data_IF_160655963191
#
_entry.id   IF_160655963191
#
_cell.length_a   1.000
_cell.length_b   1.000
_cell.length_c   1.000
_cell.angle_alpha   90.00
_cell.angle_beta   90.00
_cell.angle_gamma   90.00
#
_symmetry.space_group_name_H-M   'P 1'
#
loop_
_entity.id
_entity.type
_entity.pdbx_description
1 polymer ?
#
# COMPACT_ATOMS: atom_id res chain seq x y z
N UNK A 1 9.49 8.41 -19.98
CA UNK A 1 9.72 7.22 -19.38
C UNK A 1 9.51 7.29 -17.75
N UNK A 2 8.77 6.96 -17.27
CA UNK A 2 8.29 7.09 -15.72
C UNK A 2 8.78 5.64 -15.46
N UNK A 3 9.47 5.21 -14.25
CA UNK A 3 9.60 3.96 -13.45
C UNK A 3 9.47 4.00 -11.70
N UNK A 4 8.45 3.41 -10.96
CA UNK A 4 8.53 3.28 -10.20
C UNK A 4 8.40 2.08 -9.29
N UNK A 5 8.64 2.16 -8.45
CA UNK A 5 9.28 1.21 -7.55
C UNK A 5 7.88 1.15 -6.17
N UNK A 6 7.44 -0.28 -5.45
CA UNK A 6 6.89 0.01 -3.86
C UNK A 6 7.34 -1.29 -3.52
N UNK A 7 7.70 -1.45 -2.42
CA UNK A 7 7.87 -2.71 -1.53
C UNK A 7 6.71 -3.21 -1.30
N UNK A 8 6.71 -4.78 -0.81
CA UNK A 8 5.64 -5.43 -0.37
C UNK A 8 5.89 -5.43 1.30
N UNK A 9 5.57 -5.72 2.47
CA UNK A 9 5.29 -5.94 3.61
C UNK A 9 4.79 -6.75 4.35
N UNK A 10 5.92 -7.00 5.40
CA UNK A 10 4.84 -7.97 6.79
C UNK A 10 4.65 -7.19 7.82
N UNK A 11 3.30 -8.27 8.63
CA UNK A 11 3.60 -7.11 9.72
C UNK A 11 4.59 -8.17 10.82
N UNK A 12 4.29 -6.91 11.89
CA UNK A 12 5.06 -7.92 13.06
C UNK A 12 4.56 -8.36 14.26
N UNK A 13 3.87 -6.93 14.30
CA UNK A 13 2.79 -6.96 15.90
C UNK A 13 2.10 -6.53 15.45
N UNK A 14 0.51 -6.29 16.04
CA UNK A 14 -0.58 -5.26 16.22
C UNK A 14 -1.59 -5.68 15.19
N UNK A 15 -1.42 -7.15 14.37
CA UNK A 15 -2.21 -7.54 13.05
C UNK A 15 -3.77 -7.09 14.01
N UNK A 16 -4.87 -6.71 12.98
CA UNK A 16 -6.61 -6.81 13.62
C UNK A 16 -6.69 -5.88 14.66
N UNK A 17 -5.72 -5.29 15.40
CA UNK A 17 -6.07 -4.32 16.50
C UNK A 17 -5.88 -2.99 15.80
N UNK A 18 -4.77 -2.87 14.58
CA UNK A 18 -4.41 -1.67 13.75
C UNK A 18 -5.47 -1.29 12.66
N UNK A 19 -6.72 -2.14 12.89
CA UNK A 19 -7.85 -1.87 11.90
C UNK A 19 -8.73 -0.78 12.84
N UNK A 20 -8.62 -0.45 14.44
CA UNK A 20 -9.36 0.42 15.47
C UNK A 20 -7.92 2.23 15.13
N UNK A 21 -9.02 3.04 15.04
CA UNK A 21 -8.02 3.79 15.29
C UNK A 21 -7.27 4.34 16.04
N UNK A 22 -6.11 5.40 15.53
CA UNK A 22 -4.73 5.17 16.82
C UNK A 22 -3.88 3.78 17.03
N UNK A 23 -4.46 2.86 16.90
CA UNK A 23 -3.67 1.18 17.70
C UNK A 23 -2.56 1.09 17.07
N UNK A 24 -1.64 0.68 17.14
CA UNK A 24 -0.29 1.23 16.66
C UNK A 24 -0.56 -0.38 16.36
N UNK A 25 0.55 -0.53 15.18
CA UNK A 25 1.31 -1.92 14.91
C UNK A 25 2.97 -1.49 14.26
N UNK A 26 3.58 -2.53 14.55
CA UNK A 26 4.65 -2.77 13.89
C UNK A 26 5.28 -3.60 12.30
N UNK A 27 5.39 -2.88 11.31
CA UNK A 27 5.79 -3.36 10.06
C UNK A 27 7.18 -3.61 9.55
N UNK A 28 7.66 -4.18 8.38
CA UNK A 28 8.60 -3.89 7.96
C UNK A 28 8.69 -4.55 6.58
N UNK A 29 8.93 -3.32 5.79
CA UNK A 29 8.80 -3.62 4.03
C UNK A 29 9.82 -4.41 3.68
N UNK A 30 9.73 -5.40 2.29
CA UNK A 30 10.36 -6.82 2.29
C UNK A 30 11.34 -5.92 0.91
N UNK A 31 12.37 -7.17 0.21
CA UNK A 31 12.98 -6.40 -0.32
C UNK A 31 12.72 -7.20 -2.07
N UNK A 32 11.05 -6.76 -1.44
CA UNK A 32 10.07 -7.71 -3.20
C UNK A 32 9.30 -6.48 -3.36
N UNK A 33 9.27 -5.98 -4.36
CA UNK A 33 8.03 -5.60 -4.87
C UNK A 33 7.77 -5.19 -5.94
N UNK A 34 6.48 -3.95 -6.39
CA UNK A 34 5.75 -3.85 -7.42
C UNK A 34 6.27 -2.92 -8.39
N UNK A 35 7.25 -3.11 -9.52
CA UNK A 35 7.41 -2.07 -10.44
C UNK A 35 6.12 -1.73 -11.22
N UNK A 36 6.36 -0.03 -11.54
CA UNK A 36 5.12 0.27 -12.60
C UNK A 36 6.29 0.89 -13.50
N UNK A 37 6.02 0.53 -14.91
CA UNK A 37 6.43 1.17 -15.50
C UNK A 37 5.00 2.49 -16.85
N UNK A 38 5.17 3.61 -16.90
CA UNK A 38 4.52 4.20 -16.99
C UNK A 38 5.34 5.13 -18.50
N UNK A 39 4.72 5.16 -19.80
CA UNK A 39 4.76 6.00 -21.22
C UNK A 39 3.81 6.67 -21.67
N UNK A 40 4.26 8.05 -21.39
CA UNK A 40 3.09 9.05 -22.22
C UNK A 40 2.59 8.90 -23.34
N UNK A 41 1.27 8.90 -23.59
CA UNK A 41 0.48 8.76 -24.89
C UNK A 41 0.01 9.86 -25.09
N UNK A 42 -0.33 10.13 -26.83
CA UNK A 42 -1.35 11.20 -27.02
C UNK A 42 -2.87 10.80 -27.03
N UNK A 43 -2.92 9.41 -26.36
CA UNK A 43 -4.57 8.76 -26.03
C UNK A 43 -4.48 8.16 -25.26
N UNK A 44 -5.70 7.81 -24.22
CA UNK A 44 -5.81 6.39 -23.76
C UNK A 44 -6.23 5.64 -24.19
N UNK A 45 -5.87 4.38 -23.73
CA UNK A 45 -5.88 2.46 -24.25
C UNK A 45 -6.92 2.26 -23.54
N UNK A 46 -7.49 1.39 -23.78
CA UNK A 46 -8.31 0.51 -22.95
C UNK A 46 -7.51 -0.73 -22.52
N UNK A 47 -7.13 -0.79 -20.89
CA UNK A 47 -6.55 -1.64 -20.56
C UNK A 47 -7.59 -2.66 -19.34
N UNK A 48 -7.21 -3.95 -19.32
CA UNK A 48 -7.52 -4.59 -17.88
C UNK A 48 -7.07 -3.96 -16.80
N UNK A 49 -7.60 -3.12 -15.83
CA UNK A 49 -6.70 -3.06 -14.53
C UNK A 49 -7.31 -3.18 -13.24
N UNK A 50 -6.45 -4.16 -12.31
CA UNK A 50 -7.09 -4.19 -11.24
C UNK A 50 -8.20 -3.49 -10.23
N UNK A 51 -8.91 -3.82 -9.40
CA UNK A 51 -9.51 -2.24 -8.78
C UNK A 51 -8.86 -1.79 -8.04
N UNK A 52 -7.81 -1.77 -7.22
CA UNK A 52 -6.93 -1.28 -6.91
C UNK A 52 -5.69 -0.01 -7.96
N UNK A 53 -5.87 -0.77 -9.11
CA UNK A 53 -4.77 0.04 -9.75
C UNK A 53 -5.95 1.62 -10.25
N UNK A 54 -7.23 1.07 -10.55
CA UNK A 54 -8.64 2.15 -10.91
C UNK A 54 -8.68 3.02 -9.91
N UNK A 55 -8.88 2.37 -8.78
CA UNK A 55 -8.82 3.38 -7.22
C UNK A 55 -7.65 4.27 -7.25
N UNK A 56 -6.50 4.19 -7.42
CA UNK A 56 -5.48 4.84 -7.75
C UNK A 56 -5.82 5.70 -8.65
N UNK A 57 -6.01 5.69 -10.22
CA UNK A 57 -6.25 6.64 -10.69
C UNK A 57 -7.55 7.29 -10.80
N UNK A 58 -8.24 7.05 -10.14
CA UNK A 58 -9.85 7.92 -9.85
C UNK A 58 -9.08 8.75 -8.69
N UNK A 59 -8.45 8.88 -7.87
CA UNK A 59 -7.83 9.54 -6.59
C UNK A 59 -6.71 10.59 -7.24
N UNK A 60 -5.62 10.30 -8.22
CA UNK A 60 -4.89 10.87 -8.91
C UNK A 60 -5.48 11.99 -9.77
N UNK A 61 -6.52 11.37 -10.58
CA UNK A 61 -7.27 12.22 -11.40
C UNK A 61 -8.43 12.97 -10.74
N UNK A 62 -8.74 12.78 -9.46
CA UNK A 62 -9.52 14.02 -8.90
C UNK A 62 -8.77 14.68 -8.70
N UNK A 63 -7.75 14.48 -8.27
CA UNK A 63 -6.61 15.77 -7.65
C UNK A 63 -6.05 16.76 -8.62
N UNK A 64 -5.88 15.86 -9.44
CA UNK A 64 -5.46 16.53 -11.01
C UNK A 64 -6.57 17.50 -11.22
N UNK A 65 -7.53 16.83 -11.54
CA UNK A 65 -8.55 18.21 -11.87
C UNK A 65 -9.26 18.90 -10.19
N UNK A 66 -8.96 18.81 -9.87
CA UNK A 66 -9.08 19.86 -8.74
C UNK A 66 -8.15 21.08 -8.89
N UNK A 67 -6.79 20.46 -9.04
CA UNK A 67 -5.38 21.64 -9.32
C UNK A 67 -5.09 21.73 -10.48
N UNK A 68 -6.33 21.76 -11.19
CA UNK A 68 -6.56 22.10 -12.70
C UNK A 68 -5.37 22.16 -13.63
N UNK A 69 -5.09 20.90 -13.62
CA UNK A 69 -4.12 20.65 -14.48
C UNK A 69 -4.37 19.59 -15.72
N UNK A 70 -3.93 20.05 -17.20
CA UNK A 70 -4.26 19.15 -18.25
C UNK A 70 -4.34 18.00 -18.12
N UNK A 71 -4.88 16.76 -18.77
CA UNK A 71 -5.12 15.62 -18.61
C UNK A 71 -4.04 14.78 -19.66
N UNK A 72 -3.32 13.81 -19.18
CA UNK A 72 -2.42 13.11 -20.05
C UNK A 72 -2.83 11.93 -20.00
N UNK A 73 -2.29 11.41 -20.75
CA UNK A 73 -2.15 9.76 -21.08
C UNK A 73 -0.93 8.96 -21.11
N UNK A 74 -1.09 7.73 -20.40
CA UNK A 74 0.31 6.82 -19.78
C UNK A 74 -0.52 5.46 -20.66
N UNK A 75 0.71 4.36 -20.94
CA UNK A 75 0.72 3.32 -20.88
C UNK A 75 1.37 2.77 -20.12
N UNK A 76 0.50 1.65 -18.78
CA UNK A 76 0.98 1.67 -18.02
C UNK A 76 1.20 -0.20 -17.82
N UNK A 77 2.57 -0.70 -17.77
CA UNK A 77 2.77 -1.94 -17.46
C UNK A 77 3.53 -1.95 -15.97
N UNK A 78 2.44 -3.23 -15.34
CA UNK A 78 2.72 -3.25 -14.29
C UNK A 78 3.71 -4.67 -13.83
N UNK A 79 5.19 -4.74 -13.36
CA UNK A 79 5.36 -6.41 -12.94
C UNK A 79 5.65 -6.39 -11.58
N UNK A 80 4.94 -7.52 -10.63
CA UNK A 80 4.96 -8.01 -9.63
C UNK A 80 6.55 -9.10 -9.10
N UNK A 81 7.06 -8.68 -8.35
CA UNK A 81 7.53 -10.10 -7.45
C UNK A 81 7.12 -10.44 -6.14
N UNK A 82 5.85 -10.15 -6.15
CA UNK A 82 4.81 -10.82 -5.06
C UNK A 82 4.43 -11.96 -5.36
N UNK A 83 4.72 -12.09 -6.14
CA UNK A 83 3.70 -13.67 -5.87
C UNK A 83 4.76 -14.79 -6.34
N UNK A 84 4.84 -16.16 -6.71
CA UNK A 84 5.16 -16.88 -7.47
C UNK A 84 4.95 -16.94 -8.75
N UNK A 85 6.17 -18.30 -9.60
CA UNK A 85 5.69 -18.75 -11.15
C UNK A 85 4.25 -19.01 -11.31
N UNK A 86 3.29 -19.26 -10.90
CA UNK A 86 2.10 -19.57 -11.01
C UNK A 86 1.46 -18.55 -10.77
N UNK A 87 1.46 -17.24 -10.45
CA UNK A 87 0.54 -16.29 -10.31
C UNK A 87 0.24 -16.32 -8.59
N UNK A 88 0.57 -16.97 -7.85
CA UNK A 88 0.05 -17.48 -6.25
C UNK A 88 0.44 -16.07 -5.82
N UNK A 89 -0.58 -15.31 -4.94
CA UNK A 89 0.56 -13.98 -4.05
C UNK A 89 0.83 -14.58 -2.81
N UNK A 90 2.03 -14.15 -2.41
CA UNK A 90 2.60 -14.11 -1.15
C UNK A 90 1.61 -13.66 0.15
N UNK A 91 1.26 -12.99 -0.10
CA UNK A 91 1.24 -11.94 1.12
C UNK A 91 1.23 -11.33 1.56
N UNK A 92 2.20 -10.83 0.63
CA UNK A 92 2.83 -9.48 1.10
C UNK A 92 2.54 -8.55 0.70
N UNK A 93 0.87 -7.87 0.64
CA UNK A 93 0.85 -6.76 0.66
C UNK A 93 0.94 -6.06 -1.33
N UNK A 94 0.41 -7.00 -1.93
CA UNK A 94 0.35 -6.41 -3.24
C UNK A 94 -0.28 -5.68 -4.08
N UNK A 95 -1.37 -5.66 -2.99
CA UNK A 95 -2.62 -4.17 -3.24
C UNK A 95 -2.03 -2.99 -3.16
N UNK A 96 -1.24 -2.99 -1.42
CA UNK A 96 -0.73 -1.73 -1.19
C UNK A 96 0.53 -1.29 -2.08
N UNK A 97 0.82 -2.00 -2.69
CA UNK A 97 2.31 -1.89 -2.91
C UNK A 97 2.16 -1.49 -4.91
N UNK A 98 0.90 -2.06 -5.24
CA UNK A 98 0.31 -1.60 -6.67
C UNK A 98 -0.26 -0.40 -6.64
N UNK A 99 -1.13 0.45 -5.25
CA UNK A 99 -1.62 1.43 -5.39
C UNK A 99 -0.57 2.72 -5.00
N UNK A 100 0.59 1.80 -4.43
CA UNK A 100 1.22 3.43 -3.64
C UNK A 100 2.14 3.61 -5.41
N UNK A 101 2.84 2.47 -5.98
CA UNK A 101 3.51 2.57 -6.98
C UNK A 101 3.01 3.27 -8.16
N UNK A 102 1.43 3.40 -8.08
CA UNK A 102 0.99 4.13 -9.58
C UNK A 102 0.58 5.53 -9.11
N UNK A 103 0.39 5.51 -7.80
CA UNK A 103 0.08 7.02 -7.39
C UNK A 103 1.25 7.63 -7.59
N UNK A 104 2.53 6.90 -7.23
CA UNK A 104 3.72 7.67 -7.25
C UNK A 104 4.23 8.00 -8.94
N UNK A 105 3.35 7.03 -9.67
CA UNK A 105 3.96 7.42 -11.51
C UNK A 105 3.07 7.74 -11.80
N UNK A 106 2.13 8.65 -11.19
CA UNK A 106 0.85 9.43 -12.14
C UNK A 106 1.17 10.59 -11.26
N UNK A 107 1.61 10.77 -9.81
CA UNK A 107 2.22 11.77 -9.63
C UNK A 107 3.51 12.25 -10.06
N UNK A 108 4.67 11.97 -10.29
CA UNK A 108 5.22 12.16 -11.45
C UNK A 108 5.25 12.51 -12.58
N UNK A 109 3.95 11.92 -13.66
CA UNK A 109 3.49 12.15 -14.94
C UNK A 109 2.91 13.55 -14.34
N UNK A 110 2.04 14.00 -13.82
CA UNK A 110 1.67 15.13 -13.42
C UNK A 110 2.63 16.26 -12.80
N UNK A 111 3.68 16.04 -12.65
CA UNK A 111 4.66 17.18 -11.76
C UNK A 111 3.91 17.69 -10.57
N UNK A 112 3.83 16.86 -9.58
CA UNK A 112 2.59 16.96 -8.98
C UNK A 112 3.63 17.39 -7.27
N UNK A 113 5.09 17.03 -7.21
CA UNK A 113 5.91 17.02 -6.32
C UNK A 113 5.32 16.21 -5.09
N UNK A 114 4.79 15.34 -5.00
CA UNK A 114 4.25 14.66 -3.70
C UNK A 114 5.74 14.15 -3.23
N UNK A 115 5.35 14.82 -1.64
CA UNK A 115 5.66 14.31 -0.41
C UNK A 115 5.54 12.95 -0.03
N UNK A 116 6.09 11.92 0.71
CA UNK A 116 6.10 10.69 1.06
C UNK A 116 4.38 10.49 1.61
N UNK A 117 4.36 11.41 2.85
CA UNK A 117 3.42 11.29 3.94
C UNK A 117 2.16 12.13 2.47
N UNK A 118 2.10 12.64 1.75
CA UNK A 118 1.25 12.69 0.36
C UNK A 118 0.49 11.55 -0.48
N UNK A 119 1.83 10.89 -0.65
CA UNK A 119 1.48 9.56 -1.49
C UNK A 119 1.14 8.56 -0.65
N UNK A 120 1.49 8.65 0.62
CA UNK A 120 0.82 7.11 1.26
C UNK A 120 -0.62 7.86 1.55
N UNK A 121 -1.02 9.27 1.76
CA UNK A 121 -2.60 9.82 2.31
C UNK A 121 -3.10 9.66 0.89
N UNK A 122 -3.03 9.84 -0.43
CA UNK A 122 -3.77 9.16 -1.90
C UNK A 122 -3.50 8.02 -2.00
N UNK A 123 -2.69 7.37 -1.37
CA UNK A 123 -2.94 5.72 -1.44
C UNK A 123 -3.71 5.07 -0.65
N UNK A 124 -3.72 5.69 0.76
CA UNK A 124 -5.05 5.20 1.86
C UNK A 124 -6.64 5.90 1.17
N UNK A 125 -6.51 7.02 0.49
CA UNK A 125 -7.90 7.28 0.14
C UNK A 125 -8.28 6.91 -1.32
N UNK A 126 -7.71 6.07 -1.84
CA UNK A 126 -7.73 5.33 -2.39
C UNK A 126 -7.89 3.94 -2.35
N UNK A 127 -7.63 3.44 -1.46
CA UNK A 127 -7.61 1.75 -1.15
C UNK A 127 -8.44 1.97 0.01
N UNK A 128 -9.30 2.81 0.61
CA UNK A 128 -10.65 2.71 1.43
C UNK A 128 -11.64 2.73 0.42
N UNK A 129 -11.64 3.18 -0.75
CA UNK A 129 -13.03 2.87 -1.60
C UNK A 129 -13.23 1.55 -2.30
N UNK A 130 -12.14 0.85 -1.94
CA UNK A 130 -11.95 -0.88 -2.67
C UNK A 130 -12.32 -1.47 -1.09
N UNK A 131 -11.47 -1.52 -0.08
CA UNK A 131 -11.12 -2.22 0.85
C UNK A 131 -11.38 -0.56 2.00
N UNK A 132 -12.41 -0.51 2.62
CA UNK A 132 -13.15 0.62 3.53
C UNK A 132 -12.27 -0.09 5.15
N UNK A 133 -12.35 -1.26 5.35
CA UNK A 133 -11.66 -1.99 6.58
C UNK A 133 -10.36 -1.68 6.39
N UNK A 134 -9.28 -1.52 5.45
CA UNK A 134 -7.86 -1.48 5.15
C UNK A 134 -7.50 -0.77 6.29
N UNK A 135 -6.82 -0.76 7.38
CA UNK A 135 -5.94 -0.31 8.00
C UNK A 135 -4.91 0.57 7.31
N UNK A 136 -4.35 0.33 6.24
CA UNK A 136 -3.49 1.64 5.81
C UNK A 136 -1.88 1.26 6.22
N UNK A 137 -1.67 0.20 7.06
CA UNK A 137 -0.48 -0.05 7.45
C UNK A 137 0.26 -0.93 6.27
N UNK A 138 0.11 -1.58 5.59
CA UNK A 138 0.33 -1.59 4.01
C UNK A 138 1.22 -0.94 3.28
N UNK A 139 0.12 0.24 3.19
CA UNK A 139 0.70 1.07 2.14
C UNK A 139 1.76 1.96 2.53
N UNK A 140 1.74 2.19 4.53
CA UNK A 140 2.71 3.02 5.15
C UNK A 140 3.96 2.43 4.84
N UNK A 141 3.96 0.52 5.38
CA UNK A 141 5.23 0.13 4.57
C UNK A 141 5.77 0.11 2.75
N UNK A 142 4.69 0.04 2.08
CA UNK A 142 5.18 0.20 0.68
C UNK A 142 5.81 2.05 0.62
N UNK A 143 5.52 2.57 1.35
CA UNK A 143 5.81 3.99 1.07
C UNK A 143 7.21 4.59 1.91
N UNK A 144 7.38 4.70 3.07
CA UNK A 144 8.22 4.61 3.95
C UNK A 144 9.31 3.80 4.21
N UNK A 145 9.52 2.16 3.55
CA UNK A 145 10.25 1.57 3.83
C UNK A 145 10.35 0.95 4.94
N UNK A 146 11.88 0.07 5.24
CA UNK A 146 12.43 -0.10 6.41
C UNK A 146 11.25 -0.86 7.56
N UNK A 147 11.77 -0.50 8.72
CA UNK A 147 10.87 -1.13 9.82
C UNK A 147 9.86 0.21 10.18
N UNK A 148 8.78 -0.14 10.97
CA UNK A 148 7.88 0.69 10.87
C UNK A 148 6.86 0.88 12.23
N UNK A 149 6.94 1.96 12.96
CA UNK A 149 5.54 1.89 14.28
C UNK A 149 4.75 2.44 12.91
N UNK A 150 3.30 2.76 13.13
CA UNK A 150 2.31 2.86 12.41
C UNK A 150 1.00 2.94 13.10
N UNK A 151 0.37 4.13 13.41
CA UNK A 151 -1.02 3.87 13.97
C UNK A 151 -1.82 4.58 12.69
N UNK A 152 -3.11 3.73 12.45
CA UNK A 152 -4.09 3.84 11.23
C UNK A 152 -5.18 5.27 11.33
N UNK A 153 -5.50 6.06 11.10
CA UNK A 153 -6.39 7.30 11.15
C UNK A 153 -7.91 7.07 11.19
N UNK A 154 -8.64 7.42 11.53
CA UNK A 154 -10.33 7.21 11.38
C UNK A 154 -10.64 7.26 9.48
N UNK A 155 -10.40 5.95 9.09
CA UNK A 155 -11.16 6.00 7.39
C UNK A 155 -12.63 6.28 7.71
N UNK A 156 -13.28 6.32 8.41
CA UNK A 156 -14.90 6.30 7.96
C UNK A 156 -14.77 8.18 7.96
N UNK A 157 -14.30 8.69 8.99
CA UNK A 157 -14.09 10.30 8.78
C UNK A 157 -13.18 10.76 7.71
N UNK A 158 -12.11 9.99 7.09
CA UNK A 158 -11.61 10.41 5.57
C UNK A 158 -12.69 10.32 4.58
N UNK A 159 -13.08 9.01 4.32
CA UNK A 159 -14.15 8.63 3.46
C UNK A 159 -15.52 9.61 2.82
N UNK A 160 -16.03 9.92 4.37
CA UNK A 160 -16.96 11.14 4.65
C UNK A 160 -16.24 12.50 4.37
N UNK A 161 -15.53 12.80 4.62
CA UNK A 161 -14.40 14.37 4.60
C UNK A 161 -14.45 14.53 2.86
N UNK A 162 -13.44 13.25 1.85
CA UNK A 162 -13.64 13.22 1.10
C UNK A 162 -14.64 13.20 0.04
N UNK A 163 -15.54 12.72 0.52
CA UNK A 163 -16.71 12.61 -0.40
C UNK A 163 -17.45 14.18 -0.14
N UNK A 164 -17.78 14.91 0.67
CA UNK A 164 -17.77 15.91 0.96
C UNK A 164 -17.00 17.30 0.28
N UNK A 165 -16.05 17.01 0.50
CA UNK A 165 -14.74 17.48 0.22
C UNK A 165 -14.00 17.58 -1.18
N UNK A 166 -13.59 16.80 -1.16
CA UNK A 166 -12.68 16.15 -2.54
C UNK A 166 -11.35 15.51 -2.19
N UNK A 167 -10.55 15.23 -3.17
CA UNK A 167 -9.61 14.84 -2.38
C UNK A 167 -8.14 15.82 -1.96
N UNK A 168 -8.04 17.06 -2.93
CA UNK A 168 -6.98 17.96 -1.96
C UNK A 168 -7.65 18.79 -0.66
N UNK A 169 -8.91 18.94 -0.67
CA UNK A 169 -9.21 19.13 1.07
C UNK A 169 -8.87 17.87 1.90
N UNK A 170 -8.69 17.16 1.73
CA UNK A 170 -9.11 15.75 2.46
C UNK A 170 -7.26 15.91 2.54
N UNK A 171 -6.32 16.29 1.39
CA UNK A 171 -4.91 15.91 1.93
C UNK A 171 -4.66 16.43 3.01
N UNK A 172 -5.33 18.13 3.16
CA UNK A 172 -4.63 19.50 3.18
C UNK A 172 -5.36 19.66 4.87
N UNK A 173 -6.36 18.70 5.51
CA UNK A 173 -7.35 18.76 6.84
C UNK A 173 -6.40 18.05 7.55
N UNK A 174 -6.12 18.40 8.58
CA UNK A 174 -5.01 17.84 9.96
C UNK A 174 -6.10 17.53 11.05
N UNK A 175 -7.50 17.81 10.60
CA UNK A 175 -8.30 17.24 11.61
C UNK A 175 -8.59 15.53 11.08
N UNK A 176 -8.84 15.67 10.01
CA UNK A 176 -9.54 14.13 9.19
C UNK A 176 -8.21 12.81 9.85
N UNK A 177 -6.97 13.37 9.59
CA UNK A 177 -5.62 13.09 9.57
C UNK A 177 -5.34 12.51 11.18
N UNK A 178 -6.29 13.00 12.12
CA UNK A 178 -5.81 12.71 13.68
C UNK A 178 -5.89 11.40 13.92
N UNK A 179 -4.35 10.87 14.62
CA UNK A 179 -4.27 9.67 14.97
C UNK A 179 -3.34 8.64 13.98
N UNK A 180 -3.22 9.56 12.71
CA UNK A 180 -2.36 8.99 11.88
C UNK A 180 -0.65 9.38 12.69
N UNK A 181 0.02 8.23 12.80
CA UNK A 181 1.63 8.19 13.57
C UNK A 181 2.20 7.94 12.74
N UNK A 182 3.63 7.80 12.49
CA UNK A 182 4.64 6.92 11.93
C UNK A 182 6.02 6.90 12.47
N UNK A 183 6.66 6.12 12.79
CA UNK A 183 8.27 6.17 12.98
C UNK A 183 8.79 5.15 12.40
N UNK A 184 10.13 5.39 12.38
CA UNK A 184 10.79 4.67 11.61
C UNK A 184 11.27 3.74 12.74
N UNK A 185 11.59 2.43 12.66
CA UNK A 185 12.74 1.63 13.69
C UNK A 185 13.95 1.66 13.42
N UNK A 186 14.85 1.36 13.95
CA UNK A 186 15.92 0.81 13.47
C UNK A 186 15.91 -0.89 13.32
N UNK A 187 16.81 -1.26 12.36
CA UNK A 187 16.62 -2.87 12.02
C UNK A 187 17.04 -3.34 14.26
N UNK A 188 16.44 -4.59 13.96
CA UNK A 188 17.24 -5.31 15.07
C UNK A 188 18.55 -5.77 14.48
N UNK A 189 19.80 -5.44 15.41
CA UNK A 189 20.96 -5.86 15.29
C UNK A 189 21.58 -7.36 15.01
N UNK A 190 20.37 -7.75 16.29
CA UNK A 190 20.88 -8.88 16.90
C UNK A 190 19.95 -10.08 16.70
N UNK A 191 18.58 -10.14 15.65
CA UNK A 191 18.08 -11.12 15.01
C UNK A 191 17.70 -11.05 13.94
N UNK A 192 17.78 -12.36 13.60
CA UNK A 192 17.77 -12.88 11.87
C UNK A 192 15.90 -13.07 11.59
N UNK A 193 15.45 -12.50 10.31
CA UNK A 193 14.15 -12.43 10.03
C UNK A 193 14.27 -13.21 9.50
N UNK A 194 13.36 -14.75 9.64
CA UNK A 194 13.17 -15.91 8.93
C UNK A 194 11.72 -15.30 8.06
N UNK A 195 11.07 -16.01 6.96
CA UNK A 195 9.62 -15.51 6.11
C UNK A 195 9.48 -16.84 5.35
N UNK A 196 8.31 -17.78 6.51
CA UNK A 196 7.89 -18.87 5.95
C UNK A 196 6.88 -18.73 5.19
N UNK A 197 6.48 -19.34 3.88
CA UNK A 197 5.09 -18.95 2.99
C UNK A 197 4.61 -20.18 2.99
N UNK A 198 3.44 -20.41 3.59
CA UNK A 198 2.54 -21.93 3.91
C UNK A 198 2.12 -22.00 2.80
N UNK A 199 2.19 -21.29 1.13
CA UNK A 199 1.58 -21.63 0.29
C UNK A 199 0.05 -22.01 -0.26
N UNK A 200 -0.71 -21.92 1.38
CA UNK A 200 -2.11 -21.57 1.44
C UNK A 200 -2.78 -20.31 1.79
N UNK A 201 -3.65 -19.78 0.41
CA UNK A 201 -4.25 -18.80 0.53
C UNK A 201 -5.22 -18.31 1.80
N UNK A 202 -4.65 -17.11 2.48
CA UNK A 202 -5.54 -16.95 4.12
C UNK A 202 -6.13 -15.61 2.95
N UNK A 203 -7.92 -15.98 2.83
CA UNK A 203 -8.63 -14.68 2.08
C UNK A 203 -8.65 -13.70 3.78
N UNK A 204 -8.10 -12.67 3.23
CA UNK A 204 -8.37 -11.50 4.27
C UNK A 204 -9.39 -10.93 4.91
N UNK A 205 -10.34 -10.77 4.21
CA UNK A 205 -11.81 -10.11 4.26
C UNK A 205 -12.35 -11.16 5.12
N UNK A 206 -12.58 -12.68 4.85
CA UNK A 206 -13.08 -13.60 5.67
C UNK A 206 -12.77 -13.61 6.80
N UNK A 207 -11.33 -13.34 7.19
CA UNK A 207 -11.19 -13.30 8.63
C UNK A 207 -10.99 -12.28 9.79
N UNK A 208 -10.98 -11.00 8.91
CA UNK A 208 -11.69 -10.00 9.49
C UNK A 208 -13.31 -9.94 9.84
N UNK A 209 -14.00 -10.72 8.97
CA UNK A 209 -15.57 -10.87 9.07
C UNK A 209 -15.64 -12.15 10.41
N UNK A 210 -14.96 -12.73 10.78
CA UNK A 210 -15.19 -14.26 11.56
C UNK A 210 -13.92 -14.33 12.88
N UNK A 211 -13.97 -13.19 13.38
CA UNK A 211 -13.47 -13.16 14.89
C UNK A 211 -14.32 -14.47 15.82
N UNK A 212 -13.88 -15.52 15.29
CA UNK A 212 -14.67 -16.45 16.55
C UNK A 212 -13.73 -17.34 16.04
N UNK A 213 -12.54 -17.92 16.97
CA UNK A 213 -11.33 -18.84 17.18
C UNK A 213 -11.62 -20.43 16.48
N UNK A 214 -11.03 -21.14 15.62
CA UNK A 214 -10.44 -22.02 16.04
C UNK A 214 -9.18 -22.55 14.82
N UNK A 215 -7.90 -22.78 15.64
CA UNK A 215 -6.37 -23.07 15.21
C UNK A 215 -6.53 -24.49 14.25
N UNK A 216 -5.61 -24.80 13.84
CA UNK A 216 -5.04 -25.84 12.63
C UNK A 216 -3.66 -25.46 12.66
N UNK A 217 -2.83 -26.81 13.22
CA UNK A 217 -1.52 -27.06 13.50
C UNK A 217 -0.87 -27.89 11.91
N UNK A 218 0.04 -27.08 11.55
CA UNK A 218 1.08 -28.30 10.38
C UNK A 218 2.10 -27.92 9.95
N UNK A 219 3.15 -28.75 9.45
CA UNK A 219 4.21 -28.70 9.70
C UNK A 219 5.39 -28.00 8.53
N UNK A 220 6.65 -27.35 9.10
CA UNK A 220 7.49 -26.57 8.43
C UNK A 220 7.89 -26.61 6.91
N UNK A 221 8.32 -26.29 5.68
CA UNK A 221 8.97 -26.48 4.84
C UNK A 221 10.71 -25.82 5.28
N UNK A 222 11.04 -25.73 3.70
CA UNK A 222 12.74 -25.51 4.33
C UNK A 222 12.90 -23.93 3.91
N UNK A 223 13.82 -23.70 4.55
CA UNK A 223 14.20 -21.51 4.75
C UNK A 223 15.05 -21.59 3.31
N UNK A 224 14.27 -19.93 3.07
CA UNK A 224 14.96 -19.18 1.82
C UNK A 224 16.23 -18.18 2.87
N UNK A 225 17.07 -18.06 2.00
CA UNK A 225 17.98 -17.36 2.86
C UNK A 225 17.89 -15.53 2.94
N UNK A 226 18.42 -15.26 4.42
CA UNK A 226 17.66 -13.93 4.89
C UNK A 226 18.44 -13.16 4.79
N UNK A 227 19.32 -12.33 3.82
CA UNK A 227 20.31 -11.21 4.25
C UNK A 227 19.50 -10.73 2.89
N UNK A 228 18.89 -10.96 2.20
CA UNK A 228 18.21 -10.22 0.67
C UNK A 228 16.58 -10.07 0.67
N UNK A 229 16.27 -10.08 1.68
CA UNK A 229 15.06 -10.11 1.79
C UNK A 229 13.87 -9.17 2.60
N UNK A 230 15.02 -7.92 3.06
CA UNK A 230 14.65 -6.73 3.67
C UNK A 230 15.03 -5.59 2.70
N UNK A 231 13.68 -4.56 2.31
CA UNK A 231 14.12 -3.38 1.85
C UNK A 231 14.73 -2.52 3.11
N UNK A 232 16.16 -2.20 1.92
CA UNK A 232 16.49 -0.70 2.69
C UNK A 232 15.92 0.20 3.20
N UNK A 233 15.98 1.30 3.84
CA UNK A 233 15.91 2.63 4.05
C UNK A 233 16.09 3.10 3.01
N UNK A 234 15.41 3.66 2.26
CA UNK A 234 15.72 4.65 0.98
C UNK A 234 15.41 6.11 1.88
#
# INVERSE_FOLDING_TARGET
MIETWAPGKLFIAGEYAVVEPAQPAVLVAVNRGIRVRLTERAHATAASASSHVLAALDVIEELRGERGLARRYGDLSITSELEDEHGVKYGLGSSAAVTTAVIDAFGQLYELGLSDLERFKLSLLATITVTPQASGGDLAASTFGGWLRYSAPNRTLLATHRAQHGVSAALDDQVVWQGLEFRTLPAPQQLCLAVGWTVSPASTEALVGQSGIAGHEQTPASPLSPHEFLAASR
#
